data_IF_751646667885
#
_entry.id   IF_751646667885
#
_cell.length_a   1.000
_cell.length_b   1.000
_cell.length_c   1.000
_cell.angle_alpha   90.00
_cell.angle_beta   90.00
_cell.angle_gamma   90.00
#
_symmetry.space_group_name_H-M   'P 1'
#
loop_
_entity.id
_entity.type
_entity.pdbx_description
1 polymer ?
#
# COMPACT_ATOMS: atom_id res chain seq x y z
N UNK A 1 -16.80 6.69 10.75
CA UNK A 1 -16.44 5.16 9.44
C UNK A 1 -15.77 6.24 8.69
N UNK A 2 -15.28 7.40 8.72
CA UNK A 2 -14.52 8.16 7.63
C UNK A 2 -13.08 8.17 7.73
N UNK A 3 -12.79 7.71 8.82
CA UNK A 3 -10.69 7.59 8.88
C UNK A 3 -10.57 6.57 8.12
N UNK A 4 -11.33 5.20 8.25
CA UNK A 4 -10.46 4.64 6.81
C UNK A 4 -10.84 4.82 5.45
N UNK A 5 -12.13 5.44 5.22
CA UNK A 5 -11.93 5.64 3.50
C UNK A 5 -11.00 6.78 3.48
N UNK A 6 -10.47 7.80 4.07
CA UNK A 6 -9.84 8.73 3.99
C UNK A 6 -8.65 8.08 4.02
N UNK A 7 -8.12 7.28 4.98
CA UNK A 7 -6.64 6.74 4.84
C UNK A 7 -6.66 6.05 3.65
N UNK A 8 -7.55 4.99 2.96
CA UNK A 8 -7.23 4.02 1.76
C UNK A 8 -7.11 4.78 0.93
N UNK A 9 -8.08 6.04 0.54
CA UNK A 9 -7.83 7.02 -0.85
C UNK A 9 -6.46 7.63 -0.84
N UNK A 10 -5.66 7.97 0.80
CA UNK A 10 -4.30 8.70 0.55
C UNK A 10 -3.45 7.41 0.09
N UNK A 11 -3.65 5.93 0.45
CA UNK A 11 -2.42 5.12 0.48
C UNK A 11 -2.68 4.70 -1.47
N UNK A 12 -3.79 4.57 -1.75
CA UNK A 12 -4.54 4.86 -3.36
C UNK A 12 -3.72 5.61 -4.19
N UNK A 13 -3.94 6.94 -3.54
CA UNK A 13 -3.04 7.93 -4.65
C UNK A 13 -1.88 7.98 -3.94
N UNK A 14 -1.24 7.56 -3.14
CA UNK A 14 0.17 6.91 -3.13
C UNK A 14 0.82 5.96 -4.20
N UNK A 15 -0.05 5.05 -3.96
CA UNK A 15 0.05 3.77 -5.24
C UNK A 15 0.19 4.75 -6.65
N UNK A 16 -0.92 5.39 -6.88
CA UNK A 16 -0.97 5.63 -7.91
C UNK A 16 0.05 6.58 -8.68
N UNK A 17 0.97 7.82 -7.50
CA UNK A 17 2.13 7.82 -8.07
C UNK A 17 3.03 7.11 -8.59
N UNK A 18 3.57 6.42 -7.46
CA UNK A 18 5.33 5.45 -7.57
C UNK A 18 4.52 4.43 -9.08
N UNK A 19 3.11 4.21 -9.48
CA UNK A 19 2.88 3.27 -10.49
C UNK A 19 3.26 4.48 -11.72
N UNK A 20 2.86 5.90 -11.82
CA UNK A 20 3.43 6.94 -12.67
C UNK A 20 4.50 6.94 -12.74
N UNK A 21 5.42 7.12 -11.79
CA UNK A 21 6.89 6.75 -11.57
C UNK A 21 7.84 5.36 -12.12
N UNK A 22 6.75 4.67 -12.22
CA UNK A 22 7.42 3.68 -12.69
C UNK A 22 6.98 3.10 -14.28
N UNK A 23 5.54 3.67 -14.74
CA UNK A 23 5.65 4.15 -16.51
C UNK A 23 6.63 4.85 -16.87
N UNK A 24 6.83 6.20 -16.18
CA UNK A 24 7.60 7.53 -16.52
C UNK A 24 8.81 6.78 -16.37
N UNK A 25 9.44 5.59 -15.97
CA UNK A 25 10.90 5.42 -15.39
C UNK A 25 11.57 5.65 -14.86
N UNK A 26 11.17 6.72 -13.76
CA UNK A 26 11.88 7.40 -12.69
C UNK A 26 11.71 6.30 -11.54
N UNK A 27 11.59 5.53 -11.29
CA UNK A 27 12.04 4.52 -10.54
C UNK A 27 13.11 3.99 -11.17
N UNK A 28 13.77 3.32 -9.49
CA UNK A 28 15.18 2.18 -9.47
C UNK A 28 14.93 1.14 -10.15
N UNK A 29 15.81 0.28 -10.31
CA UNK A 29 15.64 -0.95 -10.29
C UNK A 29 15.33 -1.92 -9.03
N UNK A 30 15.65 -1.46 -7.78
CA UNK A 30 15.53 -1.54 -6.49
C UNK A 30 14.15 -1.46 -6.02
N UNK A 31 13.66 0.10 -6.65
CA UNK A 31 12.16 0.67 -6.54
C UNK A 31 11.16 -0.19 -7.58
N UNK A 32 11.19 -0.61 -8.28
CA UNK A 32 10.96 -1.09 -9.16
C UNK A 32 10.54 -2.68 -8.01
N UNK A 33 11.29 -3.49 -7.84
CA UNK A 33 11.55 -4.95 -7.34
C UNK A 33 10.60 -4.87 -6.42
N UNK A 34 10.87 -3.51 -5.16
CA UNK A 34 9.85 -3.29 -4.31
C UNK A 34 8.89 -3.09 -4.60
N UNK A 35 8.14 -2.34 -5.75
CA UNK A 35 6.91 -1.97 -6.04
C UNK A 35 6.10 -3.64 -6.44
N UNK A 36 7.03 -4.42 -6.73
CA UNK A 36 6.47 -6.13 -7.57
C UNK A 36 6.13 -6.25 -5.84
N UNK A 37 6.82 -6.64 -4.99
CA UNK A 37 6.82 -7.22 -3.78
C UNK A 37 5.87 -6.50 -2.82
N UNK A 38 5.41 -5.25 -3.01
CA UNK A 38 4.25 -4.87 -2.83
C UNK A 38 3.14 -5.25 -3.16
N UNK A 39 2.84 -5.30 -4.62
CA UNK A 39 1.59 -6.24 -5.33
C UNK A 39 1.10 -7.64 -4.78
N UNK A 40 2.42 -8.03 -4.45
CA UNK A 40 2.19 -9.32 -3.91
C UNK A 40 1.68 -9.22 -2.48
N UNK A 41 2.37 -8.30 -1.45
CA UNK A 41 1.65 -8.57 -0.13
C UNK A 41 -0.12 -7.99 -0.16
N UNK A 42 -0.25 -6.87 -0.77
CA UNK A 42 -1.60 -6.61 -1.12
C UNK A 42 -2.44 -7.62 -1.16
N UNK A 43 -2.06 -8.10 -2.63
CA UNK A 43 -2.73 -9.32 -2.97
C UNK A 43 -3.15 -10.17 -1.93
N UNK A 44 -2.19 -10.59 -0.90
CA UNK A 44 -2.23 -11.88 0.39
C UNK A 44 -3.15 -11.12 1.05
N UNK A 45 -2.87 -10.16 1.72
CA UNK A 45 -3.90 -9.17 2.19
C UNK A 45 -5.31 -9.24 1.94
N UNK A 46 -5.29 -9.05 1.06
CA UNK A 46 -6.79 -8.80 -0.10
C UNK A 46 -7.55 -9.89 -0.08
N UNK A 47 -7.11 -11.29 -0.23
CA UNK A 47 -7.31 -12.42 -0.26
C UNK A 47 -7.50 -13.06 1.19
N UNK A 48 -6.97 -12.65 2.72
CA UNK A 48 -6.87 -12.92 3.64
C UNK A 48 -8.04 -12.24 4.22
N UNK A 49 -8.19 -11.21 3.87
CA UNK A 49 -9.22 -10.59 4.38
C UNK A 49 -11.05 -10.78 3.51
N UNK A 50 -10.84 -11.22 2.25
CA UNK A 50 -12.20 -12.05 1.62
C UNK A 50 -12.86 -13.41 2.06
N UNK A 51 -11.26 -13.89 2.82
CA UNK A 51 -11.36 -15.55 3.60
C UNK A 51 -11.98 -15.21 4.90
N UNK A 52 -11.67 -13.69 5.88
CA UNK A 52 -12.69 -13.44 7.17
C UNK A 52 -13.68 -14.30 7.11
N UNK A 53 -14.17 -14.39 8.18
CA UNK A 53 -15.46 -15.24 8.81
C UNK A 53 -16.22 -13.83 9.24
N UNK A 54 -15.49 -12.81 9.80
CA UNK A 54 -16.72 -11.49 9.92
C UNK A 54 -16.14 -10.29 9.57
N UNK A 55 -16.33 -9.43 9.80
CA UNK A 55 -16.27 -8.17 9.49
C UNK A 55 -15.35 -7.38 10.72
N UNK A 56 -15.05 -7.93 11.91
CA UNK A 56 -14.07 -7.81 12.63
C UNK A 56 -12.69 -7.98 12.24
N UNK A 57 -12.76 -9.22 11.90
CA UNK A 57 -11.46 -9.82 11.43
C UNK A 57 -11.12 -9.29 10.17
N UNK A 58 -11.87 -9.15 9.31
CA UNK A 58 -11.40 -8.50 8.20
C UNK A 58 -11.23 -6.84 7.95
N UNK A 59 -11.68 -6.02 9.62
CA UNK A 59 -11.33 -4.83 10.02
C UNK A 59 -9.96 -5.14 10.25
N UNK A 60 -9.85 -5.95 11.00
CA UNK A 60 -8.42 -6.13 11.99
C UNK A 60 -7.07 -6.41 10.74
N UNK A 61 -7.68 -6.53 10.11
CA UNK A 61 -6.18 -7.72 8.75
C UNK A 61 -6.28 -6.52 8.12
N UNK A 62 -7.35 -5.46 7.80
CA UNK A 62 -7.29 -4.05 6.95
C UNK A 62 -6.35 -3.40 7.59
N UNK A 63 -6.22 -3.10 9.11
CA UNK A 63 -5.40 -2.18 9.52
C UNK A 63 -4.07 -2.61 9.72
N UNK A 64 -3.82 -3.52 9.99
CA UNK A 64 -2.62 -4.74 9.63
C UNK A 64 -1.52 -4.51 8.58
N UNK A 65 -2.87 -5.00 7.29
CA UNK A 65 -2.44 -4.48 5.63
C UNK A 65 -1.89 -3.21 5.60
N UNK A 66 -2.52 -2.03 6.16
CA UNK A 66 -2.86 -0.64 5.97
C UNK A 66 -1.17 -0.17 6.68
N UNK A 67 -0.94 -0.48 7.45
CA UNK A 67 0.63 -0.10 8.47
C UNK A 67 1.12 -0.73 8.02
N UNK A 68 1.23 -2.33 7.42
CA UNK A 68 2.33 -2.52 6.29
C UNK A 68 2.90 -2.31 4.96
N UNK A 69 1.74 -1.61 4.47
CA UNK A 69 1.80 -0.89 3.29
C UNK A 69 2.61 0.47 3.46
N UNK A 70 1.89 0.99 4.33
CA UNK A 70 2.46 2.20 4.62
C UNK A 70 4.04 2.28 5.20
N UNK A 71 4.59 1.31 6.43
CA UNK A 71 6.02 1.27 6.74
C UNK A 71 6.61 0.89 5.30
N UNK A 72 5.85 -0.01 4.29
CA UNK A 72 6.76 -0.54 2.96
C UNK A 72 6.90 1.00 2.38
N UNK A 73 6.18 1.63 2.04
CA UNK A 73 6.35 3.04 1.31
C UNK A 73 6.92 3.70 1.65
N UNK A 74 6.65 3.62 3.29
CA UNK A 74 8.28 4.81 3.32
C UNK A 74 9.45 4.74 3.57
N UNK A 75 9.72 3.12 3.84
CA UNK A 75 11.22 2.72 3.53
C UNK A 75 11.99 2.92 2.30
N UNK A 76 10.63 1.93 1.25
CA UNK A 76 11.42 2.07 -0.47
C UNK A 76 11.07 3.59 -1.23
N UNK A 77 9.68 3.94 -0.78
CA UNK A 77 9.48 5.27 -1.60
C UNK A 77 9.36 6.49 -0.54
N UNK A 78 10.64 6.80 -0.19
CA UNK A 78 10.52 7.86 0.96
C UNK A 78 9.70 9.00 0.13
N UNK A 79 8.72 9.78 0.81
CA UNK A 79 8.38 11.15 0.24
C UNK A 79 9.14 11.81 0.27
N UNK A 80 9.38 12.86 -1.06
CA UNK A 80 10.48 14.07 -1.04
C UNK A 80 9.75 14.78 0.17
N UNK A 81 10.24 15.01 1.37
CA UNK A 81 10.22 16.14 2.27
C UNK A 81 10.56 17.34 1.28
N UNK A 82 9.09 18.24 1.09
CA UNK A 82 9.36 18.92 0.44
C UNK A 82 9.70 20.20 1.68
N UNK A 83 10.97 20.74 1.79
CA UNK A 83 11.43 21.15 3.39
C UNK A 83 11.36 22.82 2.09
#
# INVERSE_FOLDING_TARGET
MDDQHDEADVLLARIMMIRDDLKSGRLTLVQVEAYRRLGRTVERITREMDAAADVEAADALWREGADLIKAYLAEHFATPTCH
#
